data_IF_731554855694
#
_entry.id   IF_731554855694
#
_cell.length_a   1.000
_cell.length_b   1.000
_cell.length_c   1.000
_cell.angle_alpha   90.00
_cell.angle_beta   90.00
_cell.angle_gamma   90.00
#
_symmetry.space_group_name_H-M   'P 1'
#
loop_
_entity.id
_entity.type
_entity.pdbx_description
1 polymer ?
#
# COMPACT_ATOMS: atom_id res chain seq x y z
N UNK A 1 -1.25 -13.81 -1.61
CA UNK A 1 -2.13 -13.78 -2.42
C UNK A 1 -3.59 -13.82 -1.57
N UNK A 2 -3.74 -15.23 -1.50
CA UNK A 2 -5.12 -15.76 -1.21
C UNK A 2 -6.15 -14.60 0.34
N UNK A 3 -5.12 -14.32 0.82
CA UNK A 3 -5.49 -13.22 2.30
C UNK A 3 -5.86 -11.98 1.75
N UNK A 4 -4.88 -11.60 0.73
CA UNK A 4 -5.67 -10.33 0.04
C UNK A 4 -7.04 -10.10 -0.53
N UNK A 5 -7.11 -11.54 -1.34
CA UNK A 5 -8.04 -11.90 -2.08
C UNK A 5 -9.47 -12.04 -1.69
N UNK A 6 -9.63 -12.05 -0.43
CA UNK A 6 -10.41 -12.21 0.84
C UNK A 6 -10.67 -10.89 1.86
N UNK A 7 -9.79 -10.76 1.17
CA UNK A 7 -9.94 -9.24 2.26
C UNK A 7 -10.67 -8.76 1.07
N UNK A 8 -10.02 -8.47 -0.27
CA UNK A 8 -11.28 -7.45 -1.23
C UNK A 8 -12.56 -7.83 -1.44
N UNK A 9 -13.06 -9.20 -1.51
CA UNK A 9 -14.30 -10.15 -1.24
C UNK A 9 -14.87 -9.54 -0.04
N UNK A 10 -14.74 -9.67 1.10
CA UNK A 10 -14.99 -9.15 2.23
C UNK A 10 -15.29 -7.26 2.03
N UNK A 11 -14.53 -6.76 2.05
CA UNK A 11 -14.70 -4.95 1.63
C UNK A 11 -15.81 -5.03 0.88
N UNK A 12 -15.36 -5.32 -0.36
CA UNK A 12 -16.81 -5.29 -1.69
C UNK A 12 -18.16 -5.86 -1.16
N UNK A 13 -18.20 -6.83 -0.52
CA UNK A 13 -19.56 -7.39 -0.22
C UNK A 13 -20.28 -7.44 1.46
N UNK A 14 -19.30 -6.12 1.64
CA UNK A 14 -19.58 -5.71 3.13
C UNK A 14 -20.09 -6.86 4.18
N UNK A 15 -19.12 -7.89 3.93
CA UNK A 15 -19.39 -9.16 5.14
C UNK A 15 -17.66 -9.01 5.98
N UNK A 16 -18.44 -9.00 7.38
CA UNK A 16 -16.93 -9.09 8.09
C UNK A 16 -16.16 -10.58 7.94
N UNK A 17 -14.60 -10.35 7.74
CA UNK A 17 -13.49 -10.94 7.07
C UNK A 17 -13.56 -12.10 8.42
N UNK A 18 -13.58 -11.62 9.75
CA UNK A 18 -13.72 -13.42 10.55
C UNK A 18 -14.64 -14.14 10.57
N UNK A 19 -15.58 -13.89 9.95
CA UNK A 19 -16.68 -14.54 9.39
C UNK A 19 -16.06 -15.84 8.48
N UNK A 20 -15.44 -15.11 7.24
CA UNK A 20 -14.92 -15.93 5.93
C UNK A 20 -13.63 -17.10 7.37
N UNK A 21 -13.02 -16.57 7.95
CA UNK A 21 -11.65 -16.68 8.82
C UNK A 21 -12.43 -18.04 9.34
N UNK A 22 -13.47 -18.02 10.29
CA UNK A 22 -13.89 -18.59 10.89
C UNK A 22 -15.32 -19.73 11.01
N UNK A 23 -15.20 -19.75 9.28
CA UNK A 23 -16.34 -20.56 9.03
C UNK A 23 -17.86 -20.22 9.03
N UNK A 24 -17.88 -19.64 9.81
CA UNK A 24 -19.26 -18.79 10.08
C UNK A 24 -20.02 -17.86 9.55
N UNK A 25 -19.88 -18.25 7.92
CA UNK A 25 -21.21 -17.53 7.05
C UNK A 25 -22.68 -17.78 6.78
N UNK A 26 -22.74 -16.82 6.38
CA UNK A 26 -24.96 -17.28 7.08
C UNK A 26 -25.09 -17.38 5.57
N UNK A 27 -26.51 -17.79 4.66
CA UNK A 27 -26.81 -17.85 3.38
C UNK A 27 -26.70 -16.51 2.57
N UNK A 28 -27.25 -15.58 3.53
CA UNK A 28 -26.73 -14.21 3.25
C UNK A 28 -25.45 -13.86 2.67
N UNK A 29 -24.72 -14.33 3.35
CA UNK A 29 -23.19 -13.61 3.50
C UNK A 29 -22.86 -14.60 2.09
N UNK A 30 -22.92 -15.48 1.79
CA UNK A 30 -22.69 -16.60 0.66
C UNK A 30 -23.36 -15.79 -0.55
N UNK A 31 -24.85 -15.10 -0.33
CA UNK A 31 -25.15 -14.47 -1.66
C UNK A 31 -24.38 -13.17 -1.99
N UNK A 32 -24.02 -12.50 -1.24
CA UNK A 32 -23.19 -11.20 -0.87
C UNK A 32 -22.16 -11.37 -1.90
N UNK A 33 -21.68 -12.71 -1.11
CA UNK A 33 -19.62 -12.76 -1.69
C UNK A 33 -20.00 -13.23 -3.18
N UNK A 34 -20.71 -14.30 -3.37
CA UNK A 34 -21.44 -14.48 -5.02
C UNK A 34 -21.84 -13.40 -5.90
N UNK A 35 -22.28 -12.35 -5.42
CA UNK A 35 -22.22 -11.13 -6.22
C UNK A 35 -21.09 -10.11 -6.73
N UNK A 36 -20.36 -10.64 -5.78
CA UNK A 36 -19.37 -9.66 -6.30
C UNK A 36 -18.24 -9.79 -6.67
N UNK A 37 -18.00 -11.42 -6.78
CA UNK A 37 -16.95 -12.09 -7.34
C UNK A 37 -16.75 -11.92 -8.85
N UNK A 38 -17.80 -12.15 -10.04
CA UNK A 38 -17.74 -10.98 -11.00
C UNK A 38 -17.04 -9.86 -11.31
N UNK A 39 -17.75 -8.91 -10.52
CA UNK A 39 -17.08 -7.72 -10.80
C UNK A 39 -16.01 -7.56 -10.16
N UNK A 40 -14.98 -7.82 -9.46
CA UNK A 40 -13.87 -8.32 -8.99
C UNK A 40 -13.20 -8.72 -9.75
N UNK A 41 -13.43 -9.87 -10.26
CA UNK A 41 -12.90 -10.82 -11.75
C UNK A 41 -12.17 -10.10 -12.68
N UNK A 42 -13.43 -9.29 -13.33
CA UNK A 42 -13.48 -8.20 -14.59
C UNK A 42 -12.46 -7.16 -14.09
N UNK A 43 -12.10 -6.67 -13.33
CA UNK A 43 -11.73 -5.52 -12.17
C UNK A 43 -10.58 -5.08 -13.38
N UNK A 44 -10.02 -5.97 -14.00
CA UNK A 44 -8.57 -6.19 -14.12
C UNK A 44 -7.00 -5.58 -13.17
N UNK A 45 -7.76 -5.98 -11.59
CA UNK A 45 -6.64 -6.38 -10.58
C UNK A 45 -5.75 -7.27 -10.39
N UNK A 46 -4.46 -7.27 -10.87
CA UNK A 46 -3.37 -7.80 -10.79
C UNK A 46 -2.36 -7.82 -9.48
N UNK A 47 -2.10 -8.86 -9.53
CA UNK A 47 -1.41 -9.05 -7.52
C UNK A 47 -0.17 -9.94 -7.71
N UNK A 48 1.03 -9.29 -7.44
CA UNK A 48 2.64 -10.09 -7.21
C UNK A 48 2.91 -9.90 -5.47
N UNK A 49 2.80 -11.14 -5.16
CA UNK A 49 3.02 -11.66 -3.61
C UNK A 49 4.56 -12.37 -3.36
N UNK A 50 5.61 -11.73 -4.97
CA UNK A 50 6.96 -12.60 -4.68
C UNK A 50 7.22 -11.53 -3.29
N UNK A 51 8.28 -12.60 -2.86
CA UNK A 51 8.95 -11.89 -1.70
C UNK A 51 10.33 -11.70 -2.32
N UNK A 52 10.50 -10.27 -1.06
CA UNK A 52 12.11 -9.78 -1.53
C UNK A 52 12.17 -9.56 -3.26
N UNK A 53 11.42 -9.33 -3.54
CA UNK A 53 11.13 -8.00 -4.93
C UNK A 53 11.98 -7.38 -5.42
N UNK A 54 13.56 -6.97 -6.19
CA UNK A 54 13.93 -6.22 -6.43
C UNK A 54 12.88 -4.90 -7.49
N UNK A 55 13.77 -3.85 -7.12
CA UNK A 55 13.32 -2.73 -8.08
C UNK A 55 13.17 -3.05 -9.55
N UNK A 56 14.47 -3.44 -10.74
CA UNK A 56 14.41 -3.61 -11.25
C UNK A 56 13.35 -4.92 -12.15
N UNK A 57 12.65 -6.26 -10.50
CA UNK A 57 12.03 -7.23 -11.44
C UNK A 57 10.53 -6.09 -11.78
N UNK A 58 10.20 -5.32 -10.38
CA UNK A 58 9.16 -4.50 -10.46
C UNK A 58 8.78 -4.08 -11.72
N UNK A 59 10.03 -3.02 -12.04
CA UNK A 59 9.65 -2.47 -13.21
C UNK A 59 9.67 -3.34 -14.92
N UNK A 60 10.39 -4.28 -14.63
CA UNK A 60 9.78 -5.39 -16.01
C UNK A 60 8.70 -5.83 -15.65
N UNK A 61 7.95 -5.91 -14.46
CA UNK A 61 6.78 -6.91 -15.10
C UNK A 61 5.56 -5.68 -14.98
N UNK A 62 6.24 -4.47 -14.78
CA UNK A 62 5.17 -2.92 -14.49
C UNK A 62 4.86 -2.52 -15.91
N UNK A 63 5.93 -2.93 -17.07
CA UNK A 63 6.39 -2.45 -18.65
C UNK A 63 5.73 -3.74 -18.98
N UNK A 64 5.73 -4.97 -18.74
CA UNK A 64 5.06 -6.31 -19.36
C UNK A 64 3.34 -5.83 -19.01
N UNK A 65 2.62 -5.27 -18.01
CA UNK A 65 1.49 -5.55 -17.94
C UNK A 65 0.96 -4.43 -18.58
N UNK A 66 1.82 -3.29 -18.49
CA UNK A 66 1.47 -1.71 -19.15
C UNK A 66 1.30 -2.34 -20.54
N UNK A 67 2.25 -2.73 -21.12
CA UNK A 67 1.67 -3.31 -22.74
C UNK A 67 0.58 -4.45 -23.11
N UNK A 68 0.73 -5.38 -22.10
CA UNK A 68 -0.06 -6.60 -22.42
C UNK A 68 -1.98 -5.86 -21.77
N UNK A 69 -2.09 -5.30 -20.41
CA UNK A 69 -3.57 -5.00 -20.14
C UNK A 69 -3.62 -3.60 -20.06
N UNK A 70 -2.82 -2.81 -20.11
CA UNK A 70 -2.55 -1.47 -20.76
C UNK A 70 -3.14 -0.75 -18.67
N UNK A 71 -2.23 -1.12 -17.38
CA UNK A 71 -2.97 -0.83 -16.48
C UNK A 71 -2.75 0.33 -16.03
N UNK A 72 -3.85 0.93 -15.32
CA UNK A 72 -3.68 2.42 -15.10
C UNK A 72 -3.26 3.11 -13.76
N UNK A 73 -2.84 2.20 -13.02
CA UNK A 73 -2.41 2.36 -11.49
C UNK A 73 -1.34 0.70 -10.95
N UNK A 74 -0.44 1.75 -9.95
CA UNK A 74 0.62 0.71 -9.49
C UNK A 74 0.88 1.41 -8.09
N UNK A 75 0.04 -0.24 -7.45
CA UNK A 75 0.11 -0.03 -5.90
C UNK A 75 1.25 -0.43 -5.04
N UNK A 76 1.93 -0.51 -4.11
CA UNK A 76 3.05 -0.73 -3.74
C UNK A 76 2.88 -1.10 -2.26
N UNK A 77 2.69 -2.24 -1.60
CA UNK A 77 2.62 -2.63 0.12
C UNK A 77 3.54 -3.40 0.55
N UNK A 78 4.99 -2.63 0.61
CA UNK A 78 5.18 -1.62 1.44
C UNK A 78 6.66 -1.42 0.66
N UNK A 79 7.74 0.04 0.84
CA UNK A 79 8.29 0.31 0.18
C UNK A 79 9.61 -0.69 0.95
N UNK A 80 9.62 -0.55 1.71
CA UNK A 80 11.06 -1.21 2.79
C UNK A 80 10.74 -2.47 2.25
N UNK A 81 9.91 -3.45 1.84
CA UNK A 81 9.70 -5.06 1.42
C UNK A 81 11.04 -5.05 0.19
N UNK A 82 11.13 -3.89 -0.84
CA UNK A 82 11.78 -3.61 -1.97
C UNK A 82 13.58 -3.64 -1.67
N UNK A 83 13.72 -4.63 -2.49
CA UNK A 83 15.34 -4.68 -2.54
C UNK A 83 15.54 -3.99 -3.53
N UNK A 84 16.61 -3.40 -3.59
CA UNK A 84 17.58 -1.87 -3.93
C UNK A 84 18.33 -2.70 -5.48
N UNK A 85 18.65 -2.18 -6.14
CA UNK A 85 19.46 -2.49 -7.44
C UNK A 85 20.68 -3.07 -7.20
N UNK A 86 21.43 -2.51 -6.14
CA UNK A 86 22.90 -2.80 -6.11
C UNK A 86 23.00 -3.37 -3.98
N UNK A 87 23.28 -4.80 -4.64
CA UNK A 87 23.87 -5.48 -3.49
C UNK A 87 25.42 -4.89 -2.91
N UNK A 88 25.33 -3.75 -2.25
CA UNK A 88 26.56 -3.29 -2.13
C UNK A 88 26.40 -3.49 -0.65
N UNK A 89 27.22 -4.64 0.15
CA UNK A 89 27.58 -4.92 1.36
C UNK A 89 27.42 -3.64 2.27
N UNK A 90 27.48 -2.27 1.94
CA UNK A 90 27.88 -0.74 2.73
C UNK A 90 27.33 -0.01 2.34
N UNK A 91 25.81 -0.01 1.60
CA UNK A 91 25.01 0.81 1.66
C UNK A 91 24.27 0.88 2.85
N UNK A 92 23.84 2.46 3.58
CA UNK A 92 22.74 2.43 4.28
C UNK A 92 21.18 2.10 4.06
N UNK A 93 20.46 1.69 4.84
CA UNK A 93 19.08 1.46 4.59
C UNK A 93 18.34 2.31 3.64
N UNK A 94 18.87 3.90 4.25
CA UNK A 94 17.94 5.21 3.71
C UNK A 94 18.85 5.19 2.44
N UNK A 95 19.90 5.16 2.00
CA UNK A 95 20.29 5.23 0.75
C UNK A 95 19.54 3.70 -0.37
N UNK A 96 19.45 2.90 0.04
CA UNK A 96 18.56 2.02 -0.47
C UNK A 96 17.06 2.49 -0.55
N UNK A 97 16.50 2.62 0.22
CA UNK A 97 15.43 3.34 0.48
C UNK A 97 15.19 4.61 -0.84
N UNK A 98 16.15 5.01 -0.87
CA UNK A 98 16.33 6.55 -1.62
C UNK A 98 16.43 6.09 -3.33
N UNK A 99 16.79 4.98 -3.39
CA UNK A 99 17.26 4.20 -4.49
C UNK A 99 15.45 4.07 -5.09
N UNK A 100 15.28 3.06 -4.44
CA UNK A 100 14.07 2.40 -4.79
C UNK A 100 13.15 3.66 -4.74
N UNK A 101 12.41 5.21 -4.15
CA UNK A 101 11.95 6.02 -4.46
C UNK A 101 12.51 6.94 -6.10
N UNK A 102 13.13 6.88 -5.95
CA UNK A 102 13.53 7.62 -7.52
C UNK A 102 13.42 6.81 -8.66
N UNK A 103 13.38 5.63 -8.65
CA UNK A 103 13.27 4.43 -9.62
C UNK A 103 12.06 4.06 -9.59
N UNK A 104 10.86 4.65 -8.66
CA UNK A 104 9.20 4.37 -8.83
C UNK A 104 8.92 5.75 -9.67
N UNK A 105 9.47 6.96 -8.99
CA UNK A 105 8.87 7.60 -9.95
C UNK A 105 9.75 7.82 -11.28
N UNK A 106 11.09 7.60 -11.26
CA UNK A 106 10.99 7.13 -12.90
C UNK A 106 9.99 5.98 -13.84
N UNK A 107 9.84 5.68 -13.22
CA UNK A 107 8.86 4.09 -13.40
C UNK A 107 7.44 4.72 -14.06
N UNK A 108 6.99 5.75 -12.98
CA UNK A 108 5.65 6.01 -12.72
C UNK A 108 5.98 7.24 -14.66
N UNK A 109 6.60 7.99 -14.70
CA UNK A 109 6.79 8.69 -15.81
C UNK A 109 7.06 7.81 -16.69
N UNK A 110 7.78 6.88 -17.12
CA UNK A 110 7.98 6.10 -18.05
C UNK A 110 6.77 5.44 -18.74
N UNK A 111 5.78 5.13 -17.50
CA UNK A 111 4.69 4.16 -17.83
C UNK A 111 3.66 5.18 -18.28
N UNK A 112 3.51 6.64 -18.00
CA UNK A 112 2.70 7.33 -17.72
C UNK A 112 1.71 6.75 -16.96
N UNK A 113 1.84 6.36 -15.81
CA UNK A 113 1.07 5.37 -14.62
C UNK A 113 1.25 6.56 -13.36
N UNK A 114 0.35 7.05 -12.32
CA UNK A 114 0.21 7.12 -11.40
C UNK A 114 0.75 5.74 -10.59
N UNK A 115 1.97 5.88 -9.31
CA UNK A 115 2.46 4.47 -8.42
C UNK A 115 2.34 5.03 -7.07
N UNK A 116 1.38 4.67 -6.73
CA UNK A 116 1.04 4.77 -4.63
C UNK A 116 2.09 3.64 -4.34
N UNK A 117 2.88 4.64 -3.31
CA UNK A 117 3.60 3.43 -2.38
C UNK A 117 3.84 3.71 -0.95
N UNK A 118 3.35 2.82 -0.48
CA UNK A 118 3.01 3.00 1.04
C UNK A 118 4.31 3.14 1.71
N UNK A 119 4.84 3.58 2.73
CA UNK A 119 5.49 3.55 3.98
C UNK A 119 5.24 3.48 5.09
N UNK A 120 6.07 2.78 5.80
CA UNK A 120 6.37 2.68 7.39
C UNK A 120 6.47 3.96 7.80
N UNK A 121 6.20 4.35 8.71
CA UNK A 121 6.45 5.98 9.55
C UNK A 121 7.27 5.40 10.80
N UNK A 122 8.53 6.68 11.02
CA UNK A 122 9.03 6.49 12.36
C UNK A 122 8.26 6.35 13.24
N UNK A 123 8.87 4.97 14.32
CA UNK A 123 8.40 4.89 15.72
C UNK A 123 8.36 6.31 16.47
N UNK A 124 9.02 7.54 15.95
CA UNK A 124 8.69 8.66 16.84
C UNK A 124 7.44 9.61 16.87
N UNK A 125 6.48 9.08 15.69
CA UNK A 125 4.86 9.51 16.18
C UNK A 125 4.42 8.75 17.47
N UNK A 126 4.87 7.82 17.50
CA UNK A 126 4.04 7.26 18.63
C UNK A 126 4.48 7.63 19.74
N UNK A 127 5.97 8.72 20.00
CA UNK A 127 6.07 9.32 21.02
C UNK A 127 5.39 10.52 21.41
N UNK A 128 4.81 11.35 20.31
CA UNK A 128 4.06 12.37 21.02
C UNK A 128 2.76 12.44 21.50
N UNK A 129 2.57 13.65 21.77
CA UNK A 129 1.16 13.25 22.65
C UNK A 129 -0.13 13.22 21.70
N UNK A 130 -0.19 13.62 20.32
CA UNK A 130 -1.14 13.68 19.18
C UNK A 130 -0.82 12.92 18.72
N UNK A 131 0.14 12.09 18.54
CA UNK A 131 0.37 11.06 17.88
C UNK A 131 -0.01 10.98 16.04
N UNK A 132 -0.07 12.26 16.02
CA UNK A 132 -0.48 12.74 14.33
C UNK A 132 0.98 12.72 13.88
N UNK A 133 0.74 12.00 12.37
CA UNK A 133 1.63 11.98 11.48
C UNK A 133 2.33 13.26 10.68
N UNK A 134 3.17 13.45 10.56
CA UNK A 134 3.90 14.30 9.56
C UNK A 134 5.31 13.98 9.12
N UNK A 135 5.95 14.72 7.75
CA UNK A 135 6.58 14.84 7.24
C UNK A 135 7.66 14.51 7.77
N UNK A 136 8.40 14.99 8.85
CA UNK A 136 9.51 14.54 9.43
C UNK A 136 9.65 12.92 9.63
N UNK A 137 8.58 12.36 10.17
CA UNK A 137 8.13 10.54 10.39
C UNK A 137 8.52 10.14 9.25
N UNK A 138 8.78 10.58 8.18
CA UNK A 138 8.97 9.65 6.92
C UNK A 138 10.91 10.05 6.79
N UNK A 139 11.23 10.03 7.97
CA UNK A 139 12.91 10.34 8.49
C UNK A 139 13.92 9.43 7.85
N UNK A 140 13.64 8.13 7.97
CA UNK A 140 14.73 7.07 7.65
C UNK A 140 14.22 6.89 5.48
N UNK A 141 13.52 7.86 4.94
CA UNK A 141 13.09 8.05 3.72
C UNK A 141 13.14 9.51 3.64
N UNK A 142 14.14 10.51 3.76
CA UNK A 142 13.76 11.84 3.42
C UNK A 142 13.63 12.39 2.27
N UNK A 143 14.40 11.15 1.21
CA UNK A 143 13.94 10.72 -0.39
C UNK A 143 12.58 10.57 -1.17
N UNK A 144 11.94 10.48 0.07
CA UNK A 144 10.18 10.08 -0.47
C UNK A 144 10.01 11.09 -0.37
N UNK A 145 10.30 11.86 0.23
CA UNK A 145 9.58 13.57 0.56
C UNK A 145 10.07 14.04 -0.44
N UNK A 146 10.88 13.85 -1.38
CA UNK A 146 11.27 15.07 -1.82
C UNK A 146 11.45 14.33 -3.28
N UNK A 147 10.97 12.86 -3.92
CA UNK A 147 10.63 12.49 -4.73
C UNK A 147 9.03 12.36 -4.90
N UNK A 148 8.17 12.39 -4.08
CA UNK A 148 6.86 12.18 -4.20
C UNK A 148 6.24 13.36 -4.64
N UNK A 149 5.21 13.76 -5.45
CA UNK A 149 4.39 14.76 -6.08
C UNK A 149 3.11 14.80 -4.74
N UNK A 150 2.88 13.55 -4.10
CA UNK A 150 2.31 14.17 -3.23
C UNK A 150 2.44 12.82 -2.32
N UNK A 151 2.46 13.49 -0.39
CA UNK A 151 2.21 12.53 0.39
C UNK A 151 1.09 13.05 1.24
N UNK A 152 0.14 11.55 1.80
CA UNK A 152 -0.96 11.53 2.61
C UNK A 152 -0.42 10.23 3.55
N UNK A 153 -1.04 10.92 4.72
CA UNK A 153 -1.03 10.04 6.03
C UNK A 153 -2.27 9.36 6.42
N UNK A 154 -2.24 8.42 7.13
CA UNK A 154 -3.69 8.43 7.43
C UNK A 154 -3.00 8.06 8.68
N UNK A 155 -4.49 8.82 9.38
CA UNK A 155 -4.75 9.21 11.39
C UNK A 155 -5.89 8.14 11.31
N UNK A 156 -6.18 7.73 12.78
CA UNK A 156 -7.25 7.16 12.93
C UNK A 156 -7.25 7.97 14.65
N UNK A 157 -7.88 8.68 15.27
CA UNK A 157 -7.97 9.09 15.99
C UNK A 157 -8.31 7.80 17.40
N UNK A 158 -9.58 7.13 17.11
CA UNK A 158 -9.92 6.54 18.09
C UNK A 158 -8.99 4.96 18.15
N UNK A 159 -7.99 5.38 18.04
CA UNK A 159 -6.74 3.50 17.90
C UNK A 159 -6.21 4.35 18.79
N UNK A 160 -5.82 5.58 19.44
CA UNK A 160 -5.39 6.36 20.02
C UNK A 160 -6.14 6.80 21.71
N UNK A 161 -7.18 7.05 21.08
CA UNK A 161 -8.33 7.52 22.25
C UNK A 161 -9.34 7.18 22.13
N UNK A 162 -9.79 6.52 23.10
CA UNK A 162 -11.30 5.07 22.98
C UNK A 162 -12.55 6.24 23.12
N UNK A 163 -12.14 7.70 23.72
CA UNK A 163 -12.73 8.82 23.85
C UNK A 163 -13.22 9.44 23.15
N UNK A 164 -12.81 9.25 21.54
CA UNK A 164 -12.93 9.30 20.57
C UNK A 164 -13.66 9.92 20.33
N UNK A 165 -15.05 11.40 19.53
CA UNK A 165 -15.96 11.44 18.97
C UNK A 165 -16.14 10.75 17.73
N UNK A 166 -14.97 10.73 16.83
CA UNK A 166 -14.75 10.67 15.32
C UNK A 166 -14.45 8.86 15.67
N UNK A 167 -15.11 8.34 16.20
CA UNK A 167 -14.86 6.44 16.40
C UNK A 167 -15.60 5.43 14.67
N UNK A 168 -14.27 4.99 14.48
CA UNK A 168 -14.64 4.25 12.99
C UNK A 168 -14.49 5.38 12.28
N UNK A 169 -14.11 6.72 12.40
CA UNK A 169 -13.16 8.08 11.27
C UNK A 169 -11.81 7.30 10.99
N UNK A 170 -11.73 7.14 9.70
CA UNK A 170 -10.00 7.41 9.07
C UNK A 170 -9.85 8.59 8.45
N UNK A 171 -8.91 9.36 8.93
CA UNK A 171 -7.94 10.60 8.63
C UNK A 171 -7.35 10.21 7.60
N UNK A 172 -7.72 11.18 6.03
CA UNK A 172 -6.27 11.41 5.18
C UNK A 172 -5.82 12.60 5.48
N UNK A 173 -4.59 12.94 5.76
CA UNK A 173 -3.81 14.24 5.72
C UNK A 173 -2.84 14.82 4.83
N UNK A 174 -3.16 15.43 4.08
CA UNK A 174 -2.40 15.41 2.66
C UNK A 174 -1.40 16.63 3.14
N UNK A 175 -0.01 15.84 3.01
CA UNK A 175 0.85 17.01 3.82
C UNK A 175 1.96 17.67 2.51
N UNK A 176 1.77 17.06 1.45
CA UNK A 176 2.39 17.62 -0.28
C UNK A 176 1.70 17.41 -1.27
#
# INVERSE_FOLDING_TARGET
>A
KDQLVNRILCIEAMVDSNKIMTGKLEEEDWSKLASVVGPISDSGIYIDDTPGISIMEIRTKCRKLKMEKNIGLIVIDYIQLIQGSNNRKNGSREQEIAEISRSLKILAKELNVPVIALSQLSRAVEQRPDHRPMLSDLRESGSIEQDADIVMFLYRDDYYNPDSEGKDISEVIIAK
#
